data_IF_473872827895
#
_entry.id   IF_473872827895
#
_cell.length_a   1.000
_cell.length_b   1.000
_cell.length_c   1.000
_cell.angle_alpha   90.00
_cell.angle_beta   90.00
_cell.angle_gamma   90.00
#
_symmetry.space_group_name_H-M   'P 1'
#
loop_
_entity.id
_entity.type
_entity.pdbx_description
1 polymer ?
#
# COMPACT_ATOMS: atom_id res chain seq x y z
N UNK A 1 -29.53 -3.11 -93.81
CA UNK A 1 -30.77 -2.65 -92.75
C UNK A 1 -30.26 -3.46 -91.51
N UNK A 2 -29.69 -3.09 -90.73
CA UNK A 2 -29.21 -3.10 -89.92
C UNK A 2 -29.93 -3.52 -88.52
N UNK A 3 -30.02 -4.99 -87.48
CA UNK A 3 -30.97 -5.29 -86.92
C UNK A 3 -30.11 -5.06 -85.55
N UNK A 4 -30.50 -4.51 -84.18
CA UNK A 4 -29.81 -4.14 -82.94
C UNK A 4 -29.02 -5.52 -82.84
N UNK A 5 -27.87 -5.82 -81.64
CA UNK A 5 -27.59 -6.58 -81.40
C UNK A 5 -27.94 -7.40 -79.86
N UNK A 6 -27.70 -7.95 -79.62
CA UNK A 6 -28.52 -8.27 -77.96
C UNK A 6 -27.55 -7.70 -77.07
N UNK A 7 -28.01 -7.34 -75.52
CA UNK A 7 -27.47 -7.29 -74.14
C UNK A 7 -26.73 -8.94 -73.93
N UNK A 8 -25.62 -8.73 -72.97
CA UNK A 8 -25.28 -9.85 -72.70
C UNK A 8 -25.92 -9.87 -71.15
N UNK A 9 -26.47 -11.01 -71.09
CA UNK A 9 -27.06 -11.82 -69.53
C UNK A 9 -26.06 -11.48 -68.29
N UNK A 10 -26.91 -10.50 -67.49
CA UNK A 10 -26.17 -10.03 -66.46
C UNK A 10 -25.91 -11.97 -65.49
N UNK A 11 -24.91 -12.31 -65.29
CA UNK A 11 -24.38 -13.35 -65.31
C UNK A 11 -25.25 -13.55 -63.55
N UNK A 12 -26.03 -13.63 -62.53
CA UNK A 12 -25.63 -14.12 -61.03
C UNK A 12 -24.84 -13.91 -60.50
N UNK A 13 -23.90 -13.38 -60.33
CA UNK A 13 -23.38 -13.46 -58.82
C UNK A 13 -23.58 -14.62 -57.96
N UNK A 14 -22.91 -15.63 -57.26
CA UNK A 14 -22.71 -16.71 -56.72
C UNK A 14 -23.06 -16.24 -55.36
N UNK A 15 -24.12 -16.80 -54.36
CA UNK A 15 -23.89 -16.13 -52.92
C UNK A 15 -22.52 -16.25 -52.77
N UNK A 16 -21.62 -17.20 -52.69
CA UNK A 16 -20.65 -17.29 -51.63
C UNK A 16 -19.54 -15.97 -51.79
N UNK A 17 -19.77 -15.44 -53.00
CA UNK A 17 -18.59 -14.75 -53.26
C UNK A 17 -19.14 -13.01 -52.22
N UNK A 18 -20.67 -12.91 -52.24
CA UNK A 18 -20.60 -11.75 -51.15
C UNK A 18 -20.64 -11.67 -49.70
N UNK A 19 -20.60 -13.50 -49.14
CA UNK A 19 -20.27 -13.55 -47.44
C UNK A 19 -18.79 -13.69 -47.21
N UNK A 20 -17.95 -14.24 -48.25
CA UNK A 20 -16.51 -13.84 -48.46
C UNK A 20 -16.15 -12.74 -48.15
N UNK A 21 -16.36 -11.82 -48.76
CA UNK A 21 -16.37 -10.61 -48.93
C UNK A 21 -16.51 -9.68 -47.75
N UNK A 22 -17.89 -10.16 -47.27
CA UNK A 22 -18.39 -9.70 -45.99
C UNK A 22 -17.83 -10.08 -44.35
N UNK A 23 -17.10 -11.61 -44.30
CA UNK A 23 -16.05 -12.10 -43.80
C UNK A 23 -14.57 -11.20 -43.56
N UNK A 24 -14.00 -11.29 -44.83
CA UNK A 24 -13.26 -10.59 -45.34
C UNK A 24 -12.95 -9.10 -45.10
N UNK A 25 -14.12 -8.21 -44.78
CA UNK A 25 -14.49 -6.68 -44.53
C UNK A 25 -14.40 -6.62 -42.70
N UNK A 26 -15.10 -7.71 -42.21
CA UNK A 26 -15.71 -7.77 -40.81
C UNK A 26 -14.11 -7.79 -40.48
N UNK A 27 -13.25 -9.22 -40.61
CA UNK A 27 -11.70 -9.04 -40.24
C UNK A 27 -10.71 -8.30 -40.46
N UNK A 28 -10.86 -7.36 -41.76
CA UNK A 28 -9.71 -6.00 -41.77
C UNK A 28 -10.48 -4.76 -40.58
N UNK A 29 -11.83 -5.17 -40.56
CA UNK A 29 -12.78 -3.85 -40.11
C UNK A 29 -12.16 -3.94 -38.34
N UNK A 30 -12.42 -5.23 -37.65
CA UNK A 30 -12.01 -5.83 -36.36
C UNK A 30 -10.55 -5.73 -35.92
N UNK A 31 -9.46 -6.27 -37.13
CA UNK A 31 -8.31 -5.48 -37.20
C UNK A 31 -7.82 -4.14 -37.23
N UNK A 32 -8.39 -3.36 -37.72
CA UNK A 32 -8.15 -2.56 -37.60
C UNK A 32 -9.06 -1.16 -36.27
N UNK A 33 -10.19 -1.76 -35.97
CA UNK A 33 -10.43 -1.35 -34.51
C UNK A 33 -9.44 -1.68 -33.06
N UNK A 34 -8.80 -3.23 -33.68
CA UNK A 34 -7.94 -3.79 -32.66
C UNK A 34 -6.47 -2.45 -32.34
N UNK A 35 -6.34 -2.57 -33.48
CA UNK A 35 -5.12 -1.67 -34.42
C UNK A 35 -5.11 -0.03 -33.83
N UNK A 36 -6.22 0.15 -33.98
CA UNK A 36 -6.71 1.69 -33.32
C UNK A 36 -7.10 1.96 -32.00
N UNK A 37 -8.02 0.96 -30.95
CA UNK A 37 -8.12 0.67 -29.68
C UNK A 37 -6.15 0.81 -29.49
N UNK A 38 -5.51 0.05 -29.77
CA UNK A 38 -4.24 -0.69 -28.95
C UNK A 38 -3.92 0.70 -29.43
N UNK A 39 -3.63 1.90 -30.11
CA UNK A 39 -2.86 2.92 -30.44
C UNK A 39 -3.99 4.29 -29.60
N UNK A 40 -4.94 4.41 -29.10
CA UNK A 40 -5.61 4.63 -28.05
C UNK A 40 -5.11 4.74 -26.63
N UNK A 41 -4.40 3.01 -26.57
CA UNK A 41 -4.11 2.70 -24.75
C UNK A 41 -2.68 3.53 -25.01
N UNK A 42 -2.26 4.06 -23.78
CA UNK A 42 -1.34 4.88 -23.57
C UNK A 42 -0.12 3.81 -22.79
N UNK A 43 0.72 2.89 -23.66
CA UNK A 43 1.48 2.37 -23.12
C UNK A 43 2.65 2.91 -22.37
N UNK A 44 2.83 3.05 -21.04
CA UNK A 44 3.88 3.15 -20.44
C UNK A 44 5.21 1.66 -20.03
N UNK A 45 6.24 2.26 -19.75
CA UNK A 45 7.16 1.69 -19.66
C UNK A 45 7.13 0.94 -17.77
N UNK A 46 6.90 1.83 -17.33
CA UNK A 46 6.47 1.54 -15.23
C UNK A 46 5.65 2.29 -14.94
N UNK A 47 4.78 1.49 -14.38
CA UNK A 47 3.31 2.08 -13.59
C UNK A 47 3.60 1.55 -11.98
N UNK A 48 3.78 2.70 -11.03
CA UNK A 48 3.65 2.92 -9.86
C UNK A 48 2.48 3.17 -9.07
N UNK A 49 1.67 2.11 -8.52
CA UNK A 49 0.62 1.98 -7.67
C UNK A 49 0.69 2.40 -6.17
N UNK A 50 1.15 3.41 -5.88
CA UNK A 50 1.14 4.05 -4.50
C UNK A 50 1.70 5.15 -4.35
N UNK A 51 2.18 6.16 -3.40
CA UNK A 51 2.45 7.57 -3.46
C UNK A 51 3.37 7.67 -1.35
N UNK A 52 3.15 6.54 -1.44
CA UNK A 52 3.86 6.38 0.19
C UNK A 52 5.66 6.50 -0.15
N UNK A 53 6.36 6.61 0.77
CA UNK A 53 8.19 6.68 0.65
C UNK A 53 8.28 5.93 -0.24
N UNK A 54 7.80 4.62 -0.45
CA UNK A 54 8.41 3.03 -1.36
C UNK A 54 7.77 4.02 -3.24
N UNK A 55 7.19 4.41 -3.29
CA UNK A 55 6.47 4.89 -4.59
C UNK A 55 6.72 5.87 -4.88
N UNK A 56 7.31 7.29 -4.63
CA UNK A 56 7.61 8.38 -4.41
C UNK A 56 9.43 7.95 -5.04
N UNK A 57 9.82 7.19 -4.11
CA UNK A 57 11.41 6.59 -4.38
C UNK A 57 11.95 6.08 -5.84
N UNK A 58 10.68 5.42 -6.01
CA UNK A 58 11.06 4.17 -7.02
C UNK A 58 10.50 5.39 -8.05
N UNK A 59 9.37 5.91 -7.90
CA UNK A 59 9.51 7.24 -9.24
C UNK A 59 10.80 7.89 -9.43
N UNK A 60 11.31 8.64 -8.34
CA UNK A 60 12.70 8.80 -8.78
C UNK A 60 13.67 7.96 -8.92
N UNK A 61 13.97 6.73 -8.66
CA UNK A 61 14.92 6.34 -9.47
C UNK A 61 14.69 5.81 -10.80
N UNK A 62 13.58 5.44 -11.12
CA UNK A 62 12.90 5.03 -12.31
C UNK A 62 13.33 6.23 -13.57
N UNK A 63 12.78 7.63 -13.09
CA UNK A 63 13.04 8.66 -13.74
C UNK A 63 14.35 8.67 -14.10
N UNK A 64 15.39 8.77 -13.14
CA UNK A 64 16.78 8.68 -13.02
C UNK A 64 17.54 7.85 -14.07
N UNK A 65 16.90 6.55 -14.29
CA UNK A 65 16.85 6.00 -14.92
C UNK A 65 16.60 6.10 -16.25
N UNK A 66 15.67 7.23 -17.14
CA UNK A 66 15.46 7.48 -18.23
C UNK A 66 13.69 6.62 -18.79
N UNK A 67 13.45 5.74 -17.37
CA UNK A 67 12.23 4.75 -17.32
C UNK A 67 10.99 5.79 -17.32
N UNK A 68 10.08 5.68 -18.56
CA UNK A 68 8.81 6.41 -18.71
C UNK A 68 8.16 6.07 -17.90
N UNK A 69 7.64 6.91 -16.59
CA UNK A 69 7.08 6.43 -15.63
C UNK A 69 5.56 7.21 -15.48
N UNK A 70 4.58 6.55 -15.00
CA UNK A 70 3.52 6.88 -14.43
C UNK A 70 3.72 6.60 -13.12
N UNK A 71 3.25 7.43 -12.17
CA UNK A 71 2.88 6.98 -10.77
C UNK A 71 1.40 7.53 -10.33
N UNK A 72 0.23 6.78 -10.39
CA UNK A 72 -0.83 6.69 -9.42
C UNK A 72 -1.03 6.84 -7.92
N UNK A 73 -1.41 8.18 -7.53
CA UNK A 73 -1.14 8.73 -5.73
C UNK A 73 -1.71 7.40 -4.95
N UNK A 74 -3.04 7.16 -5.29
CA UNK A 74 -3.93 6.42 -4.45
C UNK A 74 -5.27 7.46 -3.42
N UNK A 75 -5.95 6.98 -2.58
CA UNK A 75 -6.99 8.03 -2.01
C UNK A 75 -5.89 9.12 -1.22
N UNK A 76 -5.13 8.69 -0.76
CA UNK A 76 -3.89 9.55 0.50
C UNK A 76 -2.82 9.48 -0.36
N UNK A 77 -2.38 10.72 -0.87
CA UNK A 77 -1.34 11.54 -1.88
C UNK A 77 -0.45 11.40 -0.78
N UNK A 78 1.03 10.95 -0.50
CA UNK A 78 1.92 10.91 0.27
C UNK A 78 2.10 9.58 1.31
N UNK A 79 0.64 8.82 1.09
CA UNK A 79 0.32 7.66 2.29
C UNK A 79 -0.11 8.06 3.79
N UNK A 80 0.16 6.57 4.43
CA UNK A 80 0.65 7.08 5.82
C UNK A 80 1.19 8.13 6.68
N UNK A 81 2.11 8.19 6.30
CA UNK A 81 3.39 9.20 6.28
C UNK A 81 2.38 10.29 6.61
N UNK A 82 1.47 11.18 5.91
CA UNK A 82 0.50 12.35 5.92
C UNK A 82 -0.02 12.60 7.15
N UNK A 83 -0.22 11.22 7.64
CA UNK A 83 -1.07 11.27 8.81
C UNK A 83 -0.57 12.17 10.50
N UNK A 84 0.75 11.90 10.52
CA UNK A 84 1.36 12.35 11.77
C UNK A 84 2.11 14.01 10.98
N UNK A 85 2.37 14.54 12.09
CA UNK A 85 2.90 15.67 12.43
C UNK A 85 5.00 15.74 12.00
N UNK A 86 5.30 15.26 12.95
CA UNK A 86 7.16 15.72 12.50
C UNK A 86 7.80 14.20 12.45
N UNK A 87 8.65 14.22 11.53
CA UNK A 87 9.08 12.82 11.48
C UNK A 87 10.49 12.90 11.61
N UNK A 88 11.05 12.10 13.12
CA UNK A 88 12.27 12.83 13.64
C UNK A 88 13.14 11.28 13.31
N UNK A 89 12.64 10.39 12.70
CA UNK A 89 13.37 9.48 12.50
C UNK A 89 13.36 8.94 10.77
N UNK A 90 13.48 9.79 10.14
CA UNK A 90 13.88 9.98 8.56
C UNK A 90 15.33 10.65 8.62
N UNK A 91 16.42 9.82 8.39
CA UNK A 91 17.66 10.65 8.30
C UNK A 91 17.72 11.58 7.49
N UNK A 92 18.64 13.00 7.64
CA UNK A 92 18.90 13.67 6.79
C UNK A 92 18.64 14.83 7.68
N UNK A 93 17.63 14.96 8.57
CA UNK A 93 16.68 16.19 9.32
C UNK A 93 17.48 16.13 10.65
N UNK A 94 17.89 16.95 11.17
CA UNK A 94 18.63 16.76 12.62
C UNK A 94 17.65 17.44 13.58
N UNK A 95 16.32 18.28 13.04
CA UNK A 95 15.64 18.56 14.32
C UNK A 95 13.92 18.07 13.87
N UNK A 96 13.74 16.68 13.40
CA UNK A 96 12.86 16.09 12.59
C UNK A 96 12.23 16.87 11.07
N UNK A 97 11.19 16.52 10.34
CA UNK A 97 10.55 17.24 9.06
C UNK A 97 9.08 17.10 9.27
N UNK A 98 8.59 17.92 9.32
CA UNK A 98 7.12 18.04 8.69
C UNK A 98 6.57 17.17 7.89
N UNK A 99 6.11 15.89 8.49
CA UNK A 99 5.61 14.85 7.28
C UNK A 99 5.18 15.16 5.68
N UNK A 100 4.27 16.23 5.88
CA UNK A 100 3.24 16.71 4.46
C UNK A 100 4.71 17.51 3.67
N UNK A 101 5.22 18.16 4.38
CA UNK A 101 6.58 18.91 3.61
C UNK A 101 7.50 17.61 3.04
N UNK A 102 7.86 16.79 3.82
CA UNK A 102 8.43 16.17 3.36
C UNK A 102 8.18 15.02 2.36
N UNK A 103 7.26 14.61 2.55
CA UNK A 103 6.14 14.05 1.26
C UNK A 103 5.90 14.67 -0.20
N UNK A 104 5.67 16.12 0.32
CA UNK A 104 5.47 17.21 -0.98
C UNK A 104 7.01 17.69 -1.71
N UNK A 105 8.33 17.10 -0.83
CA UNK A 105 9.42 17.49 -1.30
C UNK A 105 9.85 16.09 -2.25
N UNK A 106 9.31 14.75 -1.49
CA UNK A 106 10.00 13.83 -2.47
C UNK A 106 9.05 13.45 -3.68
N UNK A 107 7.48 14.12 -4.07
CA UNK A 107 6.19 14.40 -4.91
C UNK A 107 7.11 15.12 -5.71
N UNK A 108 8.35 16.38 -5.36
CA UNK A 108 8.39 16.96 -6.38
C UNK A 108 9.41 16.54 -7.19
N UNK A 109 10.60 15.77 -6.07
CA UNK A 109 11.84 15.46 -6.78
C UNK A 109 11.36 13.91 -7.42
N UNK A 110 10.33 13.28 -7.55
CA UNK A 110 10.14 12.51 -8.66
C UNK A 110 9.58 12.99 -9.60
N UNK A 111 8.85 14.41 -9.54
CA UNK A 111 8.58 14.96 -10.92
C UNK A 111 9.28 15.53 -11.70
N UNK A 112 10.51 16.37 -11.36
CA UNK A 112 11.62 16.90 -11.60
C UNK A 112 12.36 15.75 -12.45
N UNK A 113 12.50 14.46 -12.21
CA UNK A 113 13.28 13.56 -12.83
C UNK A 113 12.12 12.85 -14.04
N UNK A 114 10.91 13.59 -14.30
CA UNK A 114 9.78 13.15 -15.31
C UNK A 114 9.13 12.10 -15.18
N UNK A 115 8.79 11.90 -13.91
CA UNK A 115 7.90 11.02 -13.00
C UNK A 115 6.14 11.59 -13.67
N UNK A 116 5.58 11.24 -14.18
CA UNK A 116 4.13 11.79 -14.62
C UNK A 116 3.19 11.32 -13.43
N UNK A 117 3.27 12.09 -12.50
CA UNK A 117 2.29 11.78 -10.72
C UNK A 117 0.81 11.80 -11.22
N UNK A 118 0.26 11.46 -11.25
CA UNK A 118 -2.21 10.87 -11.56
C UNK A 118 -2.48 10.76 -9.93
N UNK A 119 -3.40 11.89 -9.87
CA UNK A 119 -4.65 11.66 -8.55
C UNK A 119 -5.20 10.62 -8.86
N UNK A 120 -5.98 10.20 -7.97
CA UNK A 120 -7.02 8.71 -7.90
C UNK A 120 -5.82 7.28 -7.77
N UNK A 121 -6.77 6.25 -8.46
CA UNK A 121 -6.07 4.91 -7.58
C UNK A 121 -6.73 4.12 -9.01
N UNK A 122 -5.66 2.82 -8.70
CA UNK A 122 -6.04 1.88 -10.10
C UNK A 122 -7.34 1.43 -9.21
N UNK A 123 -7.98 0.60 -9.71
CA UNK A 123 -9.44 0.00 -9.35
C UNK A 123 -9.53 -1.55 -9.78
N UNK A 124 -8.76 -1.81 -11.09
CA UNK A 124 -8.79 -2.98 -11.56
C UNK A 124 -6.97 -3.52 -12.51
N UNK A 125 -7.01 -4.71 -11.78
CA UNK A 125 -5.86 -5.05 -12.69
C UNK A 125 -6.01 -6.39 -12.99
N UNK A 126 -5.26 -6.84 -14.66
CA UNK A 126 -5.23 -7.85 -15.34
C UNK A 126 -3.71 -7.95 -15.43
N UNK A 127 -3.13 -9.04 -14.75
CA UNK A 127 -2.00 -9.32 -15.36
C UNK A 127 -1.64 -10.94 -15.43
N UNK A 128 -2.32 -11.52 -16.50
CA UNK A 128 -2.72 -12.69 -17.25
C UNK A 128 -1.52 -12.63 -18.14
N UNK A 129 -1.48 -11.27 -19.06
CA UNK A 129 -0.54 -11.28 -20.07
C UNK A 129 0.14 -9.82 -20.00
N UNK A 130 1.53 -10.06 -20.66
CA UNK A 130 1.98 -8.53 -20.70
C UNK A 130 1.67 -8.01 -22.60
N UNK A 131 1.62 -6.85 -22.41
CA UNK A 131 1.28 -5.16 -21.29
C UNK A 131 0.52 -5.76 -20.66
N UNK A 132 0.70 -5.62 -19.37
CA UNK A 132 -0.63 -5.13 -17.89
C UNK A 132 -1.49 -4.53 -18.48
N UNK A 133 -2.53 -5.23 -18.09
CA UNK A 133 -4.26 -3.73 -18.28
C UNK A 133 -4.21 -3.39 -16.93
N UNK A 134 -4.56 -1.92 -16.22
CA UNK A 134 -4.69 -1.69 -15.55
C UNK A 134 -6.15 -0.73 -15.91
N UNK A 135 -7.04 -0.31 -14.65
CA UNK A 135 -8.15 0.35 -15.09
C UNK A 135 -7.92 1.58 -13.40
N UNK A 136 -8.28 3.16 -13.88
CA UNK A 136 -8.37 3.67 -12.84
C UNK A 136 -9.90 3.91 -12.43
N UNK A 137 -10.15 4.96 -11.44
CA UNK A 137 -10.94 4.98 -10.27
C UNK A 137 -12.36 5.94 -11.65
N UNK A 138 -11.42 6.75 -12.48
CA UNK A 138 -12.62 7.58 -13.42
C UNK A 138 -12.64 6.31 -14.86
N UNK A 139 -12.39 4.83 -14.92
CA UNK A 139 -12.98 4.02 -15.75
C UNK A 139 -11.38 4.37 -16.98
N UNK A 140 -10.44 4.81 -16.80
CA UNK A 140 -9.60 4.72 -18.06
C UNK A 140 -8.90 3.82 -18.10
N UNK A 141 -8.50 3.11 -18.96
CA UNK A 141 -7.52 1.85 -19.31
C UNK A 141 -5.96 2.58 -19.88
N UNK A 142 -5.07 2.10 -18.57
CA UNK A 142 -3.61 2.25 -18.78
C UNK A 142 -3.08 0.96 -19.16
N UNK A 143 -1.90 1.14 -19.82
CA UNK A 143 -1.11 -0.41 -20.48
C UNK A 143 0.11 0.32 -19.86
N UNK A 144 0.72 -1.06 -19.28
CA UNK A 144 2.66 -0.87 -18.29
C UNK A 144 2.70 -2.43 -19.09
N UNK A 145 4.11 -2.60 -19.74
CA UNK A 145 5.14 -3.51 -19.42
C UNK A 145 5.68 -3.64 -18.19
N UNK A 146 5.74 -3.21 -17.25
CA UNK A 146 6.13 -3.33 -15.72
C UNK A 146 5.46 -2.34 -14.93
N UNK A 147 5.24 -3.03 -13.53
CA UNK A 147 4.61 -2.36 -12.36
C UNK A 147 5.27 -2.68 -11.37
N UNK A 148 5.11 -1.68 -10.25
CA UNK A 148 5.42 -1.26 -8.99
C UNK A 148 4.68 -1.14 -8.30
N UNK A 149 3.81 -2.36 -6.86
CA UNK A 149 3.14 -2.29 -6.19
C UNK A 149 3.63 -1.76 -5.10
N UNK A 150 3.04 -0.35 -4.74
CA UNK A 150 4.01 0.72 -3.49
C UNK A 150 2.68 0.73 -2.61
N UNK A 151 1.23 0.16 -2.61
CA UNK A 151 0.39 0.27 -1.86
C UNK A 151 0.06 0.65 -0.56
N UNK A 152 0.96 -0.02 0.46
CA UNK A 152 1.50 0.33 1.49
C UNK A 152 0.60 -0.99 2.23
N UNK A 153 0.38 -0.74 3.47
CA UNK A 153 -0.99 -1.37 4.66
C UNK A 153 -1.16 -0.21 5.21
N UNK A 154 -2.76 -0.80 6.07
CA UNK A 154 -2.95 0.06 6.35
C UNK A 154 -3.10 -0.47 8.47
N UNK A 155 -3.39 0.60 9.38
CA UNK A 155 -3.21 0.23 10.45
C UNK A 155 -4.60 -0.42 11.22
N UNK A 156 -4.45 -1.43 12.07
CA UNK A 156 -5.78 -1.50 12.66
C UNK A 156 -6.74 -0.79 13.65
N UNK A 157 -7.72 -0.30 13.69
CA UNK A 157 -8.14 0.56 14.78
C UNK A 157 -8.50 -0.77 15.72
N UNK A 158 -9.66 0.15 16.42
CA UNK A 158 -10.76 -1.10 17.53
C UNK A 158 -11.91 -0.57 16.49
N UNK A 159 -11.96 0.95 15.91
CA UNK A 159 -13.46 1.58 15.29
C UNK A 159 -13.85 2.26 16.79
N UNK A 160 -13.69 2.96 17.57
CA UNK A 160 -14.45 3.62 18.70
C UNK A 160 -14.22 5.15 17.79
N UNK A 161 -14.84 6.19 18.06
CA UNK A 161 -14.95 7.13 18.15
C UNK A 161 -14.12 8.26 18.65
N UNK A 162 -13.88 7.77 19.77
CA UNK A 162 -12.66 8.55 20.37
C UNK A 162 -11.51 7.85 20.39
N UNK A 163 -10.92 7.16 19.71
CA UNK A 163 -9.54 6.62 18.62
C UNK A 163 -9.28 7.96 17.23
N UNK A 164 -10.17 8.06 16.64
CA UNK A 164 -10.38 9.30 15.60
C UNK A 164 -10.39 10.11 16.07
N UNK A 165 -11.13 10.93 17.41
CA UNK A 165 -10.64 11.91 17.89
C UNK A 165 -9.11 12.67 18.12
N UNK A 166 -8.37 11.33 19.07
CA UNK A 166 -7.32 11.47 19.44
C UNK A 166 -6.14 10.80 18.31
N UNK A 167 -6.28 10.21 17.50
CA UNK A 167 -5.67 10.52 16.11
C UNK A 167 -4.37 11.10 16.32
N UNK A 168 -3.41 10.83 16.56
CA UNK A 168 -1.95 11.73 16.51
C UNK A 168 -1.90 13.02 18.15
N UNK A 169 -2.80 12.94 18.30
CA UNK A 169 -2.87 13.69 19.76
C UNK A 169 -2.93 12.45 21.17
N UNK A 170 -2.22 11.06 20.91
CA UNK A 170 -1.64 9.97 22.14
C UNK A 170 -2.44 9.28 21.36
N UNK A 171 -3.22 8.74 20.56
CA UNK A 171 -3.48 7.88 19.95
C UNK A 171 -2.54 7.00 18.42
N UNK A 172 -1.79 6.26 18.74
CA UNK A 172 -0.56 5.72 17.36
C UNK A 172 -0.71 4.27 17.18
N UNK A 173 -0.38 3.74 16.19
CA UNK A 173 -0.34 2.52 15.76
C UNK A 173 1.12 1.84 15.30
N UNK A 174 1.95 2.68 16.09
CA UNK A 174 3.44 2.78 15.68
C UNK A 174 4.34 3.08 17.20
N UNK A 175 4.55 2.23 17.57
CA UNK A 175 5.16 2.32 18.77
C UNK A 175 6.83 2.81 18.33
N UNK A 176 7.44 2.51 17.42
CA UNK A 176 8.99 2.68 17.12
C UNK A 176 9.03 4.56 16.64
N UNK A 177 7.72 4.62 16.10
CA UNK A 177 7.68 5.94 15.25
C UNK A 177 7.09 6.87 16.75
N UNK A 178 6.03 6.50 17.24
CA UNK A 178 5.60 7.69 18.50
C UNK A 178 6.29 7.69 19.86
N UNK A 179 6.61 6.40 20.31
CA UNK A 179 7.22 6.36 21.60
C UNK A 179 8.46 6.97 22.47
N UNK A 180 9.13 7.68 21.56
CA UNK A 180 10.13 8.67 22.10
C UNK A 180 9.20 9.99 23.06
N UNK A 181 8.20 10.22 22.28
CA UNK A 181 7.59 11.24 23.10
C UNK A 181 6.63 11.34 24.32
N UNK A 182 6.69 9.68 24.58
CA UNK A 182 6.44 9.20 25.56
C UNK A 182 7.34 8.94 26.85
N UNK A 183 8.42 9.11 26.67
CA UNK A 183 9.28 9.02 27.50
C UNK A 183 9.14 9.06 29.05
N UNK A 184 9.23 8.26 29.72
CA UNK A 184 9.36 8.38 31.65
C UNK A 184 7.85 8.94 31.74
N UNK A 185 6.52 8.81 30.67
CA UNK A 185 5.46 8.58 30.84
C UNK A 185 4.75 7.52 30.92
N UNK A 186 3.20 7.24 31.23
CA UNK A 186 2.49 5.75 31.15
C UNK A 186 1.67 5.67 30.03
N UNK A 187 1.66 4.46 29.41
CA UNK A 187 1.06 3.90 27.98
C UNK A 187 0.31 2.90 28.24
N UNK A 188 -0.48 2.49 27.31
CA UNK A 188 -1.46 1.83 26.97
C UNK A 188 -0.84 0.92 25.80
N UNK A 189 -0.62 -0.38 25.30
CA UNK A 189 -0.87 -1.33 24.31
C UNK A 189 -1.95 -2.21 24.26
N UNK A 190 -2.71 -2.40 23.16
CA UNK A 190 -3.60 -2.70 22.97
C UNK A 190 -3.29 -4.09 22.10
N UNK A 191 -3.41 -5.54 22.33
CA UNK A 191 -3.47 -6.46 21.34
C UNK A 191 -2.67 -7.61 22.67
N UNK A 192 -2.32 -8.48 22.19
CA UNK A 192 -2.19 -9.87 22.56
C UNK A 192 -1.13 -10.43 21.24
N UNK A 193 -0.89 -10.64 20.32
CA UNK A 193 -0.02 -11.27 19.54
C UNK A 193 1.17 -10.43 19.88
N UNK A 194 2.55 -11.12 19.11
CA UNK A 194 3.71 -10.90 18.99
C UNK A 194 4.29 -8.89 18.67
N UNK A 195 3.49 -8.60 17.59
CA UNK A 195 3.30 -7.20 17.28
C UNK A 195 3.04 -6.46 18.28
N UNK A 196 2.07 -6.74 19.70
CA UNK A 196 2.26 -6.03 20.90
C UNK A 196 2.81 -6.48 21.45
N UNK A 197 3.35 -7.45 22.10
CA UNK A 197 4.59 -7.81 22.63
C UNK A 197 5.48 -6.89 22.63
N UNK A 198 6.03 -7.06 21.08
CA UNK A 198 7.01 -6.23 20.65
C UNK A 198 6.98 -4.81 20.60
N UNK A 199 6.32 -4.13 20.74
CA UNK A 199 5.62 -3.09 20.84
C UNK A 199 5.79 -2.23 22.75
N UNK A 200 5.23 -2.89 23.26
CA UNK A 200 5.28 -2.62 24.53
C UNK A 200 6.46 -2.97 25.27
N UNK A 201 7.27 -4.13 24.60
CA UNK A 201 8.63 -4.15 25.11
C UNK A 201 9.96 -3.17 24.85
N UNK A 202 9.20 -2.55 23.91
CA UNK A 202 10.14 -1.24 23.15
C UNK A 202 9.60 -0.33 23.83
N UNK A 203 8.55 -0.12 23.90
CA UNK A 203 8.01 1.22 25.18
C UNK A 203 7.72 0.84 26.58
N UNK A 204 7.99 0.02 26.96
CA UNK A 204 8.63 -0.52 28.45
C UNK A 204 10.28 0.34 28.51
N UNK A 205 11.15 0.13 27.28
CA UNK A 205 12.42 0.88 27.43
C UNK A 205 12.54 2.15 27.37
N UNK A 206 11.38 3.13 27.25
CA UNK A 206 11.19 4.61 27.09
C UNK A 206 10.47 5.05 28.38
N UNK A 207 9.66 4.70 28.39
CA UNK A 207 8.24 4.62 29.19
C UNK A 207 8.50 4.49 30.69
N UNK A 208 8.09 5.34 31.74
CA UNK A 208 7.79 5.04 33.10
C UNK A 208 6.85 3.48 33.28
N UNK A 209 5.65 3.43 32.54
CA UNK A 209 5.05 2.52 32.86
C UNK A 209 4.11 1.77 31.43
N UNK A 210 4.06 0.58 31.12
CA UNK A 210 3.41 -0.25 29.82
C UNK A 210 2.43 -1.15 30.27
N UNK A 211 0.90 -0.23 30.33
CA UNK A 211 -0.36 -1.49 30.56
C UNK A 211 -0.96 -1.78 29.18
N UNK A 212 -0.67 -3.61 28.95
CA UNK A 212 -1.32 -4.33 28.35
C UNK A 212 -2.38 -4.11 28.10
N UNK A 213 -3.17 -4.45 27.17
CA UNK A 213 -4.90 -3.96 26.90
C UNK A 213 -5.08 -5.65 26.36
N UNK A 214 -5.42 -6.69 26.73
CA UNK A 214 -5.35 -7.77 26.42
C UNK A 214 -7.00 -8.55 26.99
N UNK A 215 -7.81 -8.48 25.58
CA UNK A 215 -8.97 -9.10 25.48
C UNK A 215 -9.29 -10.77 25.83
N UNK A 216 -8.30 -11.51 26.15
CA UNK A 216 -7.97 -13.27 26.57
C UNK A 216 -7.59 -12.89 27.77
N UNK A 217 -7.70 -14.44 28.26
CA UNK A 217 -6.84 -14.24 29.60
C UNK A 217 -5.43 -15.02 29.29
N UNK A 218 -5.22 -15.26 28.08
CA UNK A 218 -3.89 -15.74 26.83
C UNK A 218 -3.66 -14.70 26.34
N UNK A 219 -1.84 -14.79 25.94
CA UNK A 219 -1.82 -14.69 24.29
C UNK A 219 -1.54 -15.40 23.45
N UNK A 220 -1.40 -14.56 22.23
CA UNK A 220 -1.34 -15.22 21.19
C UNK A 220 0.07 -15.21 20.45
N UNK A 221 0.44 -14.68 21.10
CA UNK A 221 2.11 -14.61 20.74
C UNK A 221 3.01 -15.16 20.95
N UNK A 222 4.21 -15.71 20.13
CA UNK A 222 5.51 -16.35 20.26
C UNK A 222 5.24 -16.89 22.05
N UNK A 223 5.97 -18.19 22.55
CA UNK A 223 6.71 -18.39 23.79
C UNK A 223 7.53 -17.41 24.47
N UNK A 224 8.48 -16.75 23.70
CA UNK A 224 9.54 -16.14 23.70
C UNK A 224 9.30 -14.34 23.87
N UNK A 225 7.94 -14.30 22.96
CA UNK A 225 7.60 -12.78 23.49
C UNK A 225 6.62 -12.80 24.94
N UNK A 226 5.88 -13.94 24.97
CA UNK A 226 5.58 -13.99 26.65
C UNK A 226 6.59 -14.29 27.33
N UNK A 227 7.88 -14.20 27.55
CA UNK A 227 8.66 -14.40 28.76
C UNK A 227 9.14 -13.06 28.45
N UNK A 228 9.44 -12.77 27.43
CA UNK A 228 10.17 -11.38 27.54
C UNK A 228 8.82 -10.21 28.14
N UNK A 229 7.83 -10.22 27.60
CA UNK A 229 6.81 -9.35 28.36
C UNK A 229 6.89 -9.75 30.24
N UNK A 230 6.86 -10.99 30.62
CA UNK A 230 6.71 -11.60 31.73
C UNK A 230 8.02 -11.04 32.75
N UNK A 231 9.21 -10.54 31.99
CA UNK A 231 10.27 -10.62 32.76
C UNK A 231 11.00 -9.18 32.52
N UNK A 232 9.83 -8.34 31.92
CA UNK A 232 9.60 -6.81 31.70
C UNK A 232 9.16 -6.04 33.02
N UNK A 233 9.52 -5.52 33.86
CA UNK A 233 8.82 -5.15 35.01
C UNK A 233 8.21 -3.76 35.09
N UNK A 234 7.81 -3.52 34.83
CA UNK A 234 7.08 -2.06 34.65
C UNK A 234 5.93 -2.13 33.24
N UNK A 235 5.97 -3.74 32.28
CA UNK A 235 4.97 -3.80 31.99
C UNK A 235 4.01 -4.65 33.01
N UNK A 236 2.62 -4.07 32.62
CA UNK A 236 1.02 -4.76 33.41
C UNK A 236 0.10 -5.31 32.80
N UNK A 237 -0.01 -6.48 32.66
CA UNK A 237 -0.82 -7.06 31.74
C UNK A 237 -2.32 -7.20 32.09
N UNK A 238 -3.31 -6.27 31.52
CA UNK A 238 -4.48 -6.46 31.80
C UNK A 238 -5.52 -7.05 31.03
N UNK A 239 -5.51 -8.79 31.72
CA UNK A 239 -6.00 -9.21 30.76
C UNK A 239 -8.22 -9.14 31.06
N UNK A 240 -8.77 -9.94 30.04
CA UNK A 240 -9.68 -9.85 29.78
C UNK A 240 -10.36 -8.63 30.08
N UNK A 241 -9.88 -7.77 29.28
CA UNK A 241 -10.08 -6.56 29.16
C UNK A 241 -10.25 -5.72 28.01
N UNK A 242 -11.55 -5.28 27.44
CA UNK A 242 -11.48 -4.24 26.48
C UNK A 242 -11.57 -3.01 26.41
N UNK A 243 -11.27 -1.79 25.53
CA UNK A 243 -11.24 -0.78 25.34
C UNK A 243 -12.40 -0.38 24.98
N UNK A 244 -12.90 0.72 25.96
CA UNK A 244 -14.68 1.24 26.27
C UNK A 244 -14.50 2.37 25.26
N UNK A 245 -13.50 3.56 25.64
CA UNK A 245 -13.43 4.72 25.22
C UNK A 245 -11.73 5.22 25.57
N UNK A 246 -11.16 6.32 24.79
CA UNK A 246 -9.80 6.33 24.73
C UNK A 246 -9.96 7.73 25.59
N UNK A 247 -10.21 7.91 26.46
CA UNK A 247 -10.17 9.54 27.05
C UNK A 247 -9.12 10.47 26.97
N UNK A 248 -9.46 11.76 26.81
CA UNK A 248 -8.44 12.95 26.93
C UNK A 248 -9.59 14.17 26.91
N UNK A 249 -8.75 15.02 26.35
CA UNK A 249 -8.82 17.05 26.94
C UNK A 249 -8.08 17.71 25.42
N UNK A 250 -8.29 18.70 25.52
CA UNK A 250 -7.49 19.28 24.30
C UNK A 250 -6.11 18.98 24.10
N UNK A 251 -5.29 18.88 24.93
CA UNK A 251 -3.63 18.53 24.89
C UNK A 251 -3.89 16.62 24.57
N UNK A 252 -4.77 16.08 24.33
CA UNK A 252 -4.49 14.58 23.96
C UNK A 252 -4.99 13.52 24.89
N UNK A 253 -4.51 12.40 25.06
CA UNK A 253 -4.90 11.50 25.12
C UNK A 253 -4.49 11.80 26.98
N UNK A 254 -5.54 11.34 27.62
CA UNK A 254 -5.32 11.25 29.20
C UNK A 254 -5.34 9.86 30.09
N UNK A 255 -6.49 9.12 29.16
CA UNK A 255 -6.77 7.78 29.88
C UNK A 255 -7.45 7.17 29.32
N UNK A 256 -7.65 5.83 29.21
CA UNK A 256 -8.76 5.25 28.84
C UNK A 256 -9.86 4.42 29.50
N UNK A 257 -11.05 4.16 29.47
CA UNK A 257 -11.97 3.44 29.87
C UNK A 257 -11.61 1.84 29.56
N UNK A 258 -11.72 1.53 30.53
CA UNK A 258 -11.93 -0.39 29.89
C UNK A 258 -13.05 -0.88 30.72
N UNK A 259 -13.03 -2.21 30.23
CA UNK A 259 -14.44 -2.63 30.61
C UNK A 259 -13.76 -4.52 30.34
N UNK A 260 -13.74 -5.14 31.55
CA UNK A 260 -13.15 -6.38 31.95
C UNK A 260 -15.00 -7.27 31.73
N UNK A 261 -14.31 -8.58 31.51
CA UNK A 261 -15.23 -9.49 30.97
C UNK A 261 -16.34 -9.99 31.72
N UNK A 262 -16.05 -9.65 33.28
CA UNK A 262 -17.32 -10.01 34.16
C UNK A 262 -18.28 -8.62 34.12
N UNK A 263 -18.42 -7.54 33.45
CA UNK A 263 -18.80 -6.52 33.22
C UNK A 263 -18.55 -4.64 34.27
N UNK A 264 -17.39 -5.51 34.49
CA UNK A 264 -16.66 -4.48 35.49
C UNK A 264 -15.89 -3.29 34.40
N UNK A 265 -16.22 -1.91 35.12
CA UNK A 265 -15.81 -0.84 34.20
C UNK A 265 -14.87 -0.04 35.07
N UNK A 266 -13.80 0.10 34.46
CA UNK A 266 -12.57 1.37 35.33
C UNK A 266 -11.61 2.33 34.31
N UNK A 267 -11.43 2.67 34.73
CA UNK A 267 -10.19 3.95 34.18
C UNK A 267 -8.85 3.78 34.19
N UNK A 268 -8.25 3.71 33.59
CA UNK A 268 -6.83 4.06 33.91
C UNK A 268 -6.20 5.43 33.29
N UNK A 269 -4.87 5.95 33.74
CA UNK A 269 -4.65 7.30 33.51
C UNK A 269 -3.44 6.36 32.43
N UNK A 270 -3.53 7.08 31.73
CA UNK A 270 -2.10 7.22 30.59
C UNK A 270 -1.77 8.59 29.56
N UNK A 271 -0.69 9.01 29.38
CA UNK A 271 -0.52 9.72 28.14
C UNK A 271 -0.53 9.43 26.50
N UNK A 272 -0.74 7.97 26.38
CA UNK A 272 -0.02 7.28 24.59
C UNK A 272 -0.90 6.24 25.01
N UNK A 273 -1.68 6.05 24.12
CA UNK A 273 -2.57 4.63 23.54
C UNK A 273 -2.43 4.09 22.26
N UNK A 274 -1.40 3.10 22.65
CA UNK A 274 -1.27 2.25 21.28
C UNK A 274 -1.91 1.14 20.83
N UNK A 275 -2.07 0.90 19.57
CA UNK A 275 -2.67 -0.16 18.80
C UNK A 275 -1.63 -1.43 18.07
N UNK A 276 -1.31 -1.88 18.95
CA UNK A 276 -0.65 -3.11 18.94
C UNK A 276 -1.35 -4.17 18.52
N UNK A 277 -2.48 -4.61 17.14
CA UNK A 277 -3.29 -4.58 16.82
C UNK A 277 -2.94 -5.56 14.96
N UNK A 278 -1.83 -5.23 14.91
CA UNK A 278 -1.63 -4.99 13.80
C UNK A 278 -1.79 -4.43 12.42
N UNK A 279 -1.76 -4.80 11.13
CA UNK A 279 -1.91 -4.03 10.06
C UNK A 279 -2.26 -4.76 9.24
N UNK A 280 -3.24 -4.21 7.74
CA UNK A 280 -3.67 -4.60 6.60
C UNK A 280 -2.79 -4.25 5.68
N UNK A 281 -1.90 -5.37 4.53
CA UNK A 281 -1.95 -4.92 3.60
C UNK A 281 -2.68 -4.29 2.36
N UNK A 282 -2.34 -3.77 1.56
CA UNK A 282 -3.65 -2.98 0.20
C UNK A 282 -2.76 -4.07 -0.61
N UNK A 283 -3.27 -5.11 -0.33
CA UNK A 283 -2.85 -6.01 -1.91
C UNK A 283 -3.95 -7.07 -2.05
N UNK A 284 -5.18 -6.55 -2.35
CA UNK A 284 -6.52 -7.42 -2.28
C UNK A 284 -6.37 -7.37 -3.98
N UNK A 285 -6.71 -6.13 -4.56
CA UNK A 285 -6.44 -5.69 -5.92
C UNK A 285 -5.74 -6.94 -6.57
N UNK A 286 -4.60 -7.51 -5.85
CA UNK A 286 -3.68 -8.12 -6.61
C UNK A 286 -3.32 -9.81 -6.02
N UNK A 287 -4.15 -9.67 -5.28
CA UNK A 287 -4.55 -11.07 -4.71
C UNK A 287 -4.26 -11.96 -5.21
N UNK A 288 -5.48 -12.25 -6.39
CA UNK A 288 -5.40 -12.86 -7.65
C UNK A 288 -4.66 -13.64 -8.44
N UNK A 289 -3.52 -12.93 -8.43
CA UNK A 289 -2.26 -13.35 -9.16
C UNK A 289 -0.95 -13.04 -8.60
N UNK A 290 -0.71 -12.63 -7.45
CA UNK A 290 -0.01 -12.54 -6.72
C UNK A 290 0.41 -13.42 -5.17
N UNK A 291 1.02 -14.61 -4.88
CA UNK A 291 1.28 -15.15 -3.64
C UNK A 291 1.55 -14.22 -2.90
N UNK A 292 0.93 -14.29 -1.53
CA UNK A 292 0.98 -13.30 -0.67
C UNK A 292 1.11 -14.35 1.03
N UNK A 293 1.70 -13.88 1.60
CA UNK A 293 1.20 -14.71 3.23
C UNK A 293 0.21 -14.67 3.79
N UNK A 294 -0.09 -15.52 5.08
CA UNK A 294 -1.40 -15.91 5.63
C UNK A 294 -1.69 -14.08 6.20
N UNK A 295 -1.20 -13.34 6.06
CA UNK A 295 -1.91 -12.08 6.08
C UNK A 295 -2.11 -11.03 5.22
N UNK A 296 -1.99 -11.29 4.31
CA UNK A 296 -2.35 -10.71 3.19
C UNK A 296 -0.80 -9.68 2.34
N UNK A 297 0.57 -10.06 2.92
CA UNK A 297 1.57 -9.24 2.42
C UNK A 297 1.79 -9.91 1.30
N UNK A 298 2.89 -9.09 -0.17
CA UNK A 298 3.34 -9.72 -1.10
C UNK A 298 4.62 -10.39 -1.08
N UNK A 299 4.53 -11.83 -1.15
CA UNK A 299 5.41 -12.67 -1.41
C UNK A 299 6.54 -12.01 -2.42
N UNK A 300 7.82 -11.80 -2.12
CA UNK A 300 8.86 -11.40 -2.90
C UNK A 300 10.27 -12.17 -2.71
N UNK A 301 10.40 -12.35 -3.94
CA UNK A 301 11.78 -13.86 -4.13
C UNK A 301 12.95 -12.94 -3.55
N UNK A 302 13.53 -13.87 -2.77
CA UNK A 302 15.05 -13.75 -2.06
C UNK A 302 15.00 -12.15 -1.80
N UNK A 303 15.88 -11.39 -1.95
CA UNK A 303 16.50 -9.72 -1.15
C UNK A 303 16.18 -9.12 -3.06
N UNK A 304 15.04 -9.42 -3.51
CA UNK A 304 14.83 -8.79 -4.67
C UNK A 304 13.66 -8.36 -4.40
N UNK A 305 12.84 -7.46 -4.94
CA UNK A 305 11.35 -6.97 -5.22
C UNK A 305 10.29 -7.69 -6.26
N UNK A 306 11.23 -8.56 -6.67
CA UNK A 306 10.83 -9.49 -7.97
C UNK A 306 9.32 -10.27 -7.68
N UNK A 307 8.12 -10.05 -7.70
CA UNK A 307 7.00 -11.24 -7.50
C UNK A 307 7.07 -12.49 -8.21
N UNK A 308 6.30 -13.09 -8.44
CA UNK A 308 5.88 -14.46 -8.81
C UNK A 308 5.49 -14.32 -10.48
N UNK A 309 5.38 -12.84 -10.41
CA UNK A 309 4.59 -12.80 -12.21
C UNK A 309 5.72 -11.19 -12.51
N UNK A 310 6.09 -12.14 -13.66
CA UNK A 310 7.43 -11.36 -14.44
C UNK A 310 6.91 -10.05 -14.65
N UNK A 311 8.23 -9.00 -14.53
CA UNK A 311 7.61 -7.60 -14.64
C UNK A 311 6.89 -7.09 -13.37
N UNK A 312 6.29 -7.80 -12.72
CA UNK A 312 5.41 -7.08 -11.42
C UNK A 312 6.49 -7.08 -10.10
N UNK A 313 6.70 -5.63 -9.71
CA UNK A 313 7.65 -5.98 -8.70
C UNK A 313 6.64 -5.25 -6.94
N UNK A 314 7.13 -5.44 -5.92
CA UNK A 314 6.56 -4.91 -4.48
C UNK A 314 7.27 -4.18 -4.04
N UNK A 315 7.27 -3.20 -3.37
CA UNK A 315 7.85 -2.08 -2.79
C UNK A 315 6.91 -1.72 -1.41
N UNK A 316 7.71 -1.33 -0.49
CA UNK A 316 7.22 -0.83 0.66
C UNK A 316 6.13 -2.03 1.87
N UNK A 317 5.13 -1.05 2.84
CA UNK A 317 4.59 -1.87 3.90
C UNK A 317 3.88 -2.96 3.23
N UNK A 318 3.59 -2.74 1.88
CA UNK A 318 2.34 -4.23 1.25
C UNK A 318 3.08 -5.32 1.38
N UNK A 319 4.43 -5.31 1.11
CA UNK A 319 5.13 -6.30 1.22
C UNK A 319 6.59 -6.50 2.71
N UNK A 320 6.16 -5.31 3.41
CA UNK A 320 7.01 -5.28 4.70
C UNK A 320 6.15 -5.78 5.69
N UNK A 321 5.93 -7.41 6.18
CA UNK A 321 5.00 -7.44 7.46
C UNK A 321 6.22 -6.98 8.49
N UNK A 322 7.08 -6.30 8.67
CA UNK A 322 7.78 -6.28 9.83
C UNK A 322 8.24 -4.96 10.54
N UNK A 323 9.22 -3.98 9.71
CA UNK A 323 9.80 -3.06 9.68
C UNK A 323 8.36 -1.94 9.65
N UNK A 324 7.70 -1.55 8.34
CA UNK A 324 7.04 -0.33 8.50
C UNK A 324 7.42 1.07 8.59
N UNK A 325 8.55 1.53 8.26
CA UNK A 325 8.90 2.74 8.07
C UNK A 325 9.57 3.17 7.05
N UNK A 326 9.31 4.56 7.38
CA UNK A 326 9.54 5.45 5.90
C UNK A 326 10.79 5.47 5.35
N UNK A 327 11.85 5.01 6.21
CA UNK A 327 12.83 4.47 5.85
C UNK A 327 13.69 3.50 4.44
N UNK A 328 12.60 2.31 5.23
CA UNK A 328 12.82 1.02 4.62
C UNK A 328 11.58 1.15 3.41
N UNK A 329 10.43 1.55 3.52
CA UNK A 329 9.92 1.68 2.37
C UNK A 329 10.77 2.36 1.27
N UNK A 330 10.95 3.85 1.49
CA UNK A 330 11.76 4.35 0.67
C UNK A 330 13.04 3.19 0.02
N UNK A 331 13.69 2.86 0.69
CA UNK A 331 14.96 1.64 0.29
C UNK A 331 14.64 0.66 -0.34
N UNK A 332 13.19 0.23 -0.38
CA UNK A 332 12.20 -0.74 -0.97
C UNK A 332 12.09 -0.35 -2.38
N UNK A 333 11.70 0.93 -2.32
CA UNK A 333 10.89 1.33 -3.59
C UNK A 333 12.37 1.90 -4.58
N UNK A 334 13.69 2.25 -4.08
CA UNK A 334 14.83 2.02 -4.78
C UNK A 334 14.90 0.75 -5.37
N UNK A 335 15.19 -0.45 -4.54
CA UNK A 335 15.68 -1.58 -4.96
C UNK A 335 14.35 -2.00 -6.11
N UNK A 336 13.06 -1.60 -6.13
CA UNK A 336 11.95 -1.66 -7.00
C UNK A 336 12.39 -1.40 -8.25
N UNK A 337 12.58 0.11 -7.96
CA UNK A 337 13.32 0.76 -9.90
C UNK A 337 14.81 -0.23 -10.40
N UNK A 338 15.31 -0.07 -9.74
CA UNK A 338 16.71 -1.09 -10.30
C UNK A 338 16.21 -2.12 -10.54
N UNK A 339 15.16 -3.01 -9.84
CA UNK A 339 14.93 -4.61 -10.58
C UNK A 339 13.97 -4.40 -11.86
N UNK A 340 13.29 -3.25 -11.41
CA UNK A 340 12.57 -2.89 -12.99
C UNK A 340 13.23 -2.13 -14.12
N UNK A 341 14.70 -1.52 -14.23
CA UNK A 341 15.53 -1.05 -15.14
C UNK A 341 15.91 -2.50 -15.59
N UNK A 342 16.48 -3.67 -14.34
CA UNK A 342 17.57 -4.44 -14.99
C UNK A 342 16.24 -5.62 -16.00
N UNK A 343 15.29 -5.52 -15.61
CA UNK A 343 14.05 -6.32 -16.66
C UNK A 343 13.39 -5.68 -17.35
N UNK A 344 13.33 -4.23 -17.94
CA UNK A 344 13.28 -3.69 -18.54
C UNK A 344 13.98 -4.06 -19.75
N UNK A 345 15.49 -3.52 -19.73
CA UNK A 345 16.56 -3.88 -20.31
C UNK A 345 16.86 -5.43 -20.48
N UNK A 346 16.37 -6.79 -20.05
CA UNK A 346 16.30 -7.89 -20.20
C UNK A 346 15.46 -8.51 -21.52
N UNK A 347 14.61 -7.57 -21.90
CA UNK A 347 13.79 -7.48 -22.81
C UNK A 347 14.06 -6.79 -24.25
N UNK A 348 15.03 -5.96 -24.15
CA UNK A 348 15.68 -5.63 -25.51
C UNK A 348 16.58 -6.50 -26.20
#
# INVERSE_FOLDING_TARGET
>A
QSGPLPLPALTRQSPEIGEVKRIFLFSQLSLYLQVKMKKEMELNKCVIIGSGPAGYTAAIYAGRADIQTVLYEGMEPGGQLTTTTIVENYPGFENGVDANSLMASMKAQAARFGAEIRPGRIVEADLSERPYRLKDDTGKEIVAEALIIATGATAKYLGLPSEQKFKGLGVSACATCDGFFYRKKDVAVVGGGDSACEEATYLAGLCKKVYMIVRRDVFRASKAMQERVAATPNIEVLWNCNTQEVLGDDSGVTGARLVRKDGKVFDISIDGFFLGIGHHPNSELFAKWLKTDENGYIITEGKTSETGVPGVFAAGDVQDPHYRQAVTAAASGCRAALDVEKYLNSLK
#
